data_IF_159650418904
#
_entry.id   IF_159650418904
#
_cell.length_a   1.000
_cell.length_b   1.000
_cell.length_c   1.000
_cell.angle_alpha   90.00
_cell.angle_beta   90.00
_cell.angle_gamma   90.00
#
_symmetry.space_group_name_H-M   'P 1'
#
loop_
_entity.id
_entity.type
_entity.pdbx_description
1 polymer ?
#
# COMPACT_ATOMS: atom_id res chain seq x y z
N UNK A 1 -37.35 24.64 -81.36
CA UNK A 1 -38.80 24.68 -81.51
C UNK A 1 -39.29 25.94 -81.76
N UNK A 2 -40.27 26.38 -82.56
CA UNK A 2 -40.91 27.48 -83.49
C UNK A 2 -42.23 27.43 -82.97
N UNK A 3 -42.10 28.59 -81.90
CA UNK A 3 -43.77 29.15 -81.14
C UNK A 3 -44.35 29.73 -82.15
N UNK A 4 -45.75 29.18 -82.61
CA UNK A 4 -46.56 29.85 -83.59
C UNK A 4 -47.18 30.85 -82.31
N UNK A 5 -47.40 32.15 -82.36
CA UNK A 5 -48.22 32.95 -82.22
C UNK A 5 -49.74 33.23 -82.03
N UNK A 6 -50.60 33.04 -81.35
CA UNK A 6 -52.04 32.96 -81.41
C UNK A 6 -52.40 34.25 -81.32
N UNK A 7 -53.61 34.55 -82.75
CA UNK A 7 -54.07 35.92 -82.76
C UNK A 7 -54.63 37.05 -81.70
N UNK A 8 -54.52 36.05 -80.53
CA UNK A 8 -55.19 36.69 -79.07
C UNK A 8 -53.88 37.02 -78.26
N UNK A 9 -54.43 37.81 -77.09
CA UNK A 9 -52.99 38.56 -76.39
C UNK A 9 -52.71 37.49 -75.75
N UNK A 10 -51.65 36.89 -75.93
CA UNK A 10 -50.50 36.15 -74.71
C UNK A 10 -49.58 36.55 -73.48
N UNK A 11 -50.36 36.15 -72.25
CA UNK A 11 -49.60 36.89 -71.20
C UNK A 11 -48.17 35.50 -71.14
N UNK A 12 -47.15 35.45 -71.18
CA UNK A 12 -45.78 34.83 -70.80
C UNK A 12 -45.36 34.91 -69.38
N UNK A 13 -45.25 34.08 -68.52
CA UNK A 13 -44.82 33.77 -67.12
C UNK A 13 -44.56 33.46 -67.07
N UNK A 14 -42.69 33.90 -66.99
CA UNK A 14 -41.75 33.33 -66.34
C UNK A 14 -41.85 32.63 -65.15
N UNK A 15 -41.48 30.99 -64.88
CA UNK A 15 -41.98 30.34 -63.47
C UNK A 15 -40.36 29.85 -63.23
N UNK A 16 -39.86 31.18 -62.07
CA UNK A 16 -38.20 30.57 -61.61
C UNK A 16 -38.79 29.57 -60.24
N UNK A 17 -38.27 28.66 -60.79
CA UNK A 17 -37.68 27.33 -59.81
C UNK A 17 -36.12 28.09 -58.94
N UNK A 18 -36.49 27.51 -57.59
CA UNK A 18 -35.50 27.97 -56.45
C UNK A 18 -34.68 26.75 -56.83
N UNK A 19 -33.18 27.20 -57.12
CA UNK A 19 -31.98 26.30 -57.34
C UNK A 19 -31.95 25.37 -56.30
N UNK A 20 -31.95 24.17 -56.38
CA UNK A 20 -31.85 23.12 -55.83
C UNK A 20 -30.15 23.80 -54.10
N UNK A 21 -30.46 23.44 -53.46
CA UNK A 21 -29.51 24.32 -52.80
C UNK A 21 -28.30 23.40 -53.08
N UNK A 22 -27.12 23.69 -53.28
CA UNK A 22 -25.61 22.62 -53.70
C UNK A 22 -25.38 21.35 -52.62
N UNK A 23 -24.88 20.43 -53.26
CA UNK A 23 -25.47 19.11 -52.62
C UNK A 23 -24.13 19.35 -51.44
N UNK A 24 -24.49 18.86 -49.57
CA UNK A 24 -23.39 19.15 -49.51
C UNK A 24 -22.23 18.02 -49.62
N UNK A 25 -20.59 18.89 -49.69
CA UNK A 25 -19.46 18.66 -50.22
C UNK A 25 -18.71 17.68 -49.47
N UNK A 26 -19.16 17.30 -48.37
CA UNK A 26 -18.51 16.51 -47.23
C UNK A 26 -18.41 15.02 -47.01
N UNK A 27 -18.11 14.45 -46.47
CA UNK A 27 -17.86 12.64 -46.35
C UNK A 27 -19.09 12.62 -45.61
N UNK A 28 -19.90 11.20 -45.66
CA UNK A 28 -20.79 11.04 -44.91
C UNK A 28 -20.30 10.93 -43.32
N UNK A 29 -21.25 11.37 -42.40
CA UNK A 29 -21.08 11.21 -41.42
C UNK A 29 -21.13 9.72 -40.80
N UNK A 30 -19.91 9.03 -39.71
CA UNK A 30 -19.10 7.43 -39.81
C UNK A 30 -20.14 7.15 -38.76
N UNK A 31 -20.47 6.10 -38.38
CA UNK A 31 -20.87 5.22 -37.42
C UNK A 31 -19.38 4.62 -36.45
N UNK A 32 -18.67 5.14 -35.50
CA UNK A 32 -17.18 4.81 -35.07
C UNK A 32 -17.60 3.58 -34.37
N UNK A 33 -17.14 2.55 -34.11
CA UNK A 33 -17.01 1.81 -32.90
C UNK A 33 -15.27 1.87 -32.20
N UNK A 34 -15.20 1.92 -31.08
CA UNK A 34 -13.88 1.41 -30.53
C UNK A 34 -13.49 -0.32 -30.31
N UNK A 35 -12.67 -0.99 -30.52
CA UNK A 35 -12.77 -2.27 -30.44
C UNK A 35 -11.45 -2.38 -29.64
N UNK A 36 -11.72 -3.64 -29.27
CA UNK A 36 -10.08 -3.40 -27.91
C UNK A 36 -10.34 -3.82 -26.61
N UNK A 37 -9.31 -4.49 -25.77
CA UNK A 37 -9.55 -4.12 -24.69
C UNK A 37 -8.44 -3.60 -24.36
N UNK A 38 -8.00 -3.18 -23.33
CA UNK A 38 -6.55 -2.08 -23.35
C UNK A 38 -6.28 -2.39 -21.54
N UNK A 39 -5.07 -2.84 -21.17
CA UNK A 39 -4.51 -2.96 -19.93
C UNK A 39 -3.10 -2.31 -20.06
N UNK A 40 -3.22 -1.17 -19.25
CA UNK A 40 -1.91 -0.40 -18.13
C UNK A 40 -1.01 -1.39 -18.84
N UNK A 41 0.52 -0.88 -19.15
CA UNK A 41 1.66 -1.89 -19.78
C UNK A 41 2.88 -0.90 -19.53
N UNK A 42 2.84 0.36 -18.85
CA UNK A 42 3.83 1.79 -19.18
C UNK A 42 3.86 2.28 -20.80
N UNK A 43 3.24 1.67 -21.82
CA UNK A 43 3.37 2.02 -22.95
C UNK A 43 2.80 2.58 -24.14
N UNK A 44 2.39 3.86 -24.71
CA UNK A 44 1.20 3.93 -25.56
C UNK A 44 0.52 3.02 -26.07
N UNK A 45 -0.81 3.36 -26.00
CA UNK A 45 -1.92 2.20 -26.53
C UNK A 45 -2.28 3.26 -27.84
N UNK A 46 -3.25 2.36 -29.00
CA UNK A 46 -3.56 3.02 -30.02
C UNK A 46 -4.87 2.49 -30.18
N UNK A 47 -5.85 3.01 -29.81
CA UNK A 47 -7.49 2.35 -29.73
C UNK A 47 -7.83 2.28 -31.11
N UNK A 48 -8.06 0.87 -31.60
CA UNK A 48 -8.48 0.59 -33.17
C UNK A 48 -10.15 0.78 -33.54
N UNK A 49 -10.42 2.17 -33.95
CA UNK A 49 -11.24 2.69 -34.54
C UNK A 49 -11.81 2.12 -36.20
N UNK A 50 -13.11 1.60 -36.08
CA UNK A 50 -14.15 1.39 -36.98
C UNK A 50 -14.91 2.19 -37.60
N UNK A 51 -14.96 2.47 -38.91
CA UNK A 51 -15.60 3.34 -39.67
C UNK A 51 -14.87 4.69 -39.89
N UNK A 52 -13.46 4.51 -39.53
CA UNK A 52 -12.76 6.17 -39.90
C UNK A 52 -11.96 6.08 -40.96
N UNK A 53 -12.10 6.83 -41.94
CA UNK A 53 -11.55 6.62 -43.06
C UNK A 53 -10.23 8.00 -43.25
N UNK A 54 -9.32 7.60 -42.85
CA UNK A 54 -8.36 9.01 -42.53
C UNK A 54 -8.00 9.51 -44.24
N UNK A 55 -8.79 9.09 -45.51
CA UNK A 55 -8.42 10.57 -46.68
C UNK A 55 -9.46 11.35 -46.55
N UNK A 56 -10.55 11.18 -45.46
CA UNK A 56 -11.78 12.02 -45.85
C UNK A 56 -11.83 12.59 -43.97
N UNK A 57 -11.45 12.05 -43.36
CA UNK A 57 -11.56 12.15 -41.96
C UNK A 57 -10.18 12.36 -40.95
N UNK A 58 -10.36 13.32 -39.94
CA UNK A 58 -9.16 13.68 -38.89
C UNK A 58 -9.79 12.56 -37.40
N UNK A 59 -9.07 12.31 -36.69
CA UNK A 59 -9.10 11.33 -35.34
C UNK A 59 -8.38 12.02 -34.50
N UNK A 60 -8.63 12.32 -33.20
CA UNK A 60 -8.06 12.43 -31.89
C UNK A 60 -8.35 11.64 -30.57
N UNK A 61 -7.90 11.48 -29.99
CA UNK A 61 -7.90 10.64 -28.57
C UNK A 61 -7.88 9.28 -28.77
N UNK A 62 -7.51 8.78 -29.88
CA UNK A 62 -7.25 7.31 -30.12
C UNK A 62 -5.91 6.82 -29.28
N UNK A 63 -5.28 7.97 -29.01
CA UNK A 63 -4.43 6.95 -27.78
C UNK A 63 -4.00 7.55 -26.50
N UNK A 64 -3.38 6.97 -25.70
CA UNK A 64 -3.19 7.01 -24.08
C UNK A 64 -1.98 5.79 -23.81
N UNK A 65 -1.74 6.72 -22.46
CA UNK A 65 -0.87 5.72 -21.87
C UNK A 65 -1.17 5.26 -20.23
N UNK A 66 -2.08 6.14 -19.24
CA UNK A 66 -2.22 5.44 -18.31
C UNK A 66 -3.90 4.91 -18.36
N UNK A 67 -3.97 4.04 -17.17
CA UNK A 67 -5.09 3.45 -16.93
C UNK A 67 -6.24 4.61 -16.93
N UNK A 68 -7.92 4.62 -17.59
CA UNK A 68 -8.60 5.56 -17.47
C UNK A 68 -9.33 5.79 -18.51
N UNK A 69 -10.32 6.41 -18.65
CA UNK A 69 -10.95 6.73 -19.77
C UNK A 69 -10.78 7.37 -20.53
N UNK A 70 -10.82 7.01 -21.97
CA UNK A 70 -10.62 8.30 -23.19
C UNK A 70 -12.17 8.51 -24.04
N UNK A 71 -11.67 9.27 -25.11
CA UNK A 71 -12.48 9.73 -25.64
C UNK A 71 -12.21 9.88 -27.23
N UNK A 72 -12.23 8.93 -28.41
CA UNK A 72 -12.26 9.01 -29.52
C UNK A 72 -12.72 10.01 -30.07
N UNK A 73 -12.62 11.20 -31.31
CA UNK A 73 -13.28 12.04 -31.60
C UNK A 73 -12.81 11.89 -33.03
N UNK A 74 -13.45 12.08 -34.30
CA UNK A 74 -14.00 11.84 -36.01
C UNK A 74 -14.52 13.56 -36.03
N UNK A 75 -13.93 14.10 -36.82
CA UNK A 75 -14.09 15.40 -37.64
C UNK A 75 -13.79 15.03 -39.10
N UNK A 76 -14.69 15.49 -40.24
CA UNK A 76 -14.94 16.15 -41.59
C UNK A 76 -13.33 16.55 -41.62
N UNK A 77 -12.49 16.63 -42.62
CA UNK A 77 -11.23 17.07 -43.07
C UNK A 77 -12.01 18.46 -44.21
N UNK A 78 -13.48 18.77 -44.47
CA UNK A 78 -14.03 19.67 -45.53
C UNK A 78 -14.43 20.55 -44.25
N UNK A 79 -14.28 20.23 -42.68
CA UNK A 79 -15.21 20.88 -41.68
C UNK A 79 -16.75 20.36 -42.05
N UNK A 80 -17.05 19.73 -42.44
CA UNK A 80 -18.89 19.49 -42.91
C UNK A 80 -18.91 17.78 -42.90
N UNK A 81 -19.86 17.65 -42.85
CA UNK A 81 -20.27 16.20 -42.95
C UNK A 81 -21.12 16.08 -43.77
N UNK A 82 -21.16 15.29 -44.87
CA UNK A 82 -22.58 15.00 -46.07
C UNK A 82 -23.87 15.42 -45.75
N UNK A 83 -24.49 15.50 -44.41
CA UNK A 83 -25.46 16.20 -44.05
C UNK A 83 -25.38 17.73 -43.59
N UNK A 84 -24.47 18.11 -43.49
CA UNK A 84 -24.34 19.72 -43.14
C UNK A 84 -23.83 19.77 -41.85
N UNK A 85 -24.09 19.18 -41.20
CA UNK A 85 -23.65 18.89 -39.39
C UNK A 85 -21.97 19.54 -39.38
N UNK A 86 -21.93 19.69 -38.56
CA UNK A 86 -20.51 19.98 -37.75
C UNK A 86 -19.60 19.36 -37.46
N UNK A 87 -20.23 18.64 -36.04
CA UNK A 87 -20.34 17.88 -34.77
C UNK A 87 -19.25 17.14 -35.37
N UNK A 88 -18.27 16.88 -34.23
CA UNK A 88 -17.62 15.48 -33.69
C UNK A 88 -18.68 14.28 -34.09
N UNK A 89 -17.93 13.19 -34.25
CA UNK A 89 -18.85 11.86 -34.02
C UNK A 89 -17.56 11.30 -32.99
N UNK A 90 -18.08 11.02 -31.84
CA UNK A 90 -17.20 10.56 -30.93
C UNK A 90 -17.49 8.95 -30.52
N UNK A 91 -16.82 8.37 -29.26
CA UNK A 91 -16.58 7.03 -29.02
C UNK A 91 -15.57 6.84 -28.04
N UNK A 92 -16.45 5.84 -26.64
CA UNK A 92 -16.00 6.14 -25.44
C UNK A 92 -14.89 4.87 -25.45
N UNK A 93 -13.35 4.59 -25.08
CA UNK A 93 -12.61 3.99 -24.69
C UNK A 93 -12.06 3.63 -23.43
N UNK A 94 -11.31 2.93 -22.50
CA UNK A 94 -9.93 2.67 -21.74
C UNK A 94 -9.41 1.94 -21.85
N UNK A 95 -8.42 2.07 -20.72
CA UNK A 95 -7.22 1.68 -20.29
C UNK A 95 -7.55 0.74 -18.95
N UNK A 96 -7.79 0.01 -18.62
CA UNK A 96 -7.80 -0.81 -17.40
C UNK A 96 -6.17 -0.26 -16.52
N UNK A 97 -6.51 -0.71 -15.24
CA UNK A 97 -5.02 -0.80 -14.59
C UNK A 97 -4.43 -2.21 -15.06
N UNK A 98 -3.29 -2.04 -14.55
CA UNK A 98 -2.74 -3.83 -14.28
C UNK A 98 -2.69 -4.10 -13.24
N UNK A 99 -2.91 -5.66 -12.96
CA UNK A 99 -2.29 -6.65 -11.81
C UNK A 99 -0.81 -6.11 -11.32
N UNK A 100 -0.62 -6.60 -9.97
CA UNK A 100 1.18 -6.51 -9.12
C UNK A 100 1.00 -7.92 -8.93
N UNK A 101 2.48 -8.65 -9.15
CA UNK A 101 2.71 -9.42 -8.06
C UNK A 101 2.91 -9.15 -6.63
N UNK A 102 2.90 -9.98 -6.04
CA UNK A 102 3.14 -9.96 -4.56
C UNK A 102 4.02 -9.63 -4.42
N UNK A 103 4.73 -8.89 -3.24
CA UNK A 103 6.49 -8.53 -2.85
C UNK A 103 6.87 -9.70 -2.47
N UNK A 104 8.18 -9.67 -2.44
CA UNK A 104 9.14 -10.99 -2.25
C UNK A 104 10.51 -10.28 -1.46
N UNK A 105 10.99 -11.26 -0.72
CA UNK A 105 12.52 -11.22 -0.22
C UNK A 105 12.32 -10.39 0.96
N UNK A 106 11.09 -10.44 1.32
CA UNK A 106 10.66 -9.65 2.90
C UNK A 106 11.20 -10.62 3.41
N UNK A 107 11.44 -10.07 4.83
CA UNK A 107 12.33 -10.72 5.98
C UNK A 107 11.48 -10.45 7.52
N UNK A 108 10.63 -11.00 8.44
CA UNK A 108 10.25 -9.98 9.56
C UNK A 108 12.02 -10.68 10.24
N UNK A 109 12.20 -9.75 11.65
CA UNK A 109 12.95 -10.16 12.55
C UNK A 109 12.39 -9.62 14.20
N UNK A 110 13.07 -10.74 14.56
CA UNK A 110 12.44 -11.06 16.25
C UNK A 110 12.50 -9.60 16.92
N UNK A 111 11.56 -9.28 17.58
CA UNK A 111 12.22 -8.42 18.89
C UNK A 111 13.16 -9.13 19.67
N UNK A 112 14.08 -8.10 20.46
CA UNK A 112 15.20 -8.18 20.81
C UNK A 112 14.94 -9.36 22.77
N UNK A 113 13.80 -9.44 23.01
CA UNK A 113 12.88 -10.11 23.85
C UNK A 113 11.33 -10.24 23.60
N UNK A 114 11.32 -11.64 24.56
CA UNK A 114 10.03 -11.86 24.61
C UNK A 114 8.62 -10.73 24.95
N UNK A 115 8.16 -10.62 24.02
CA UNK A 115 6.91 -9.41 24.35
C UNK A 115 7.32 -8.10 23.83
N UNK A 116 8.37 -8.10 23.73
CA UNK A 116 9.07 -6.66 23.08
C UNK A 116 8.36 -6.52 21.72
N UNK A 117 8.83 -5.02 21.67
CA UNK A 117 7.76 -4.29 20.54
C UNK A 117 8.72 -3.47 19.43
N UNK A 118 10.48 -3.95 19.49
CA UNK A 118 11.46 -3.47 18.93
C UNK A 118 11.62 -4.49 17.55
N UNK A 119 10.59 -5.70 17.15
CA UNK A 119 10.89 -6.35 15.80
C UNK A 119 10.98 -5.40 14.60
N UNK A 120 10.95 -6.15 13.57
CA UNK A 120 11.05 -5.49 11.71
C UNK A 120 10.52 -6.33 11.67
N UNK A 121 10.42 -5.28 10.13
CA UNK A 121 10.12 -6.17 8.66
C UNK A 121 10.96 -5.18 7.64
N UNK A 122 12.07 -6.31 7.15
CA UNK A 122 13.04 -5.44 6.11
C UNK A 122 12.45 -5.87 4.93
N UNK A 123 13.15 -5.12 3.86
CA UNK A 123 12.76 -5.45 2.26
C UNK A 123 11.52 -4.87 1.93
N UNK A 124 10.83 -3.96 2.38
CA UNK A 124 9.71 -2.93 2.26
C UNK A 124 10.59 -1.89 1.50
N UNK A 125 9.47 -1.20 0.42
CA UNK A 125 9.49 0.85 0.33
C UNK A 125 8.26 1.48 0.41
N UNK A 126 8.49 2.84 -0.27
CA UNK A 126 7.95 3.47 0.03
C UNK A 126 6.32 3.60 -1.00
N UNK A 127 6.46 2.44 -1.69
CA UNK A 127 5.03 2.13 -2.73
C UNK A 127 4.36 0.96 -2.36
N UNK A 128 4.76 0.48 -0.74
CA UNK A 128 4.50 -0.88 -0.14
C UNK A 128 3.14 -0.29 1.05
N UNK A 129 2.12 -1.15 1.50
CA UNK A 129 2.14 -0.89 2.68
C UNK A 129 1.63 -2.24 3.32
N UNK A 130 1.28 -2.20 4.49
CA UNK A 130 1.19 -3.51 5.27
C UNK A 130 -0.34 -3.27 6.60
N UNK A 131 0.06 -4.73 7.20
CA UNK A 131 -1.27 -4.41 8.25
C UNK A 131 -0.99 -5.40 9.16
N UNK A 132 -0.99 -5.56 10.69
CA UNK A 132 -1.00 -6.97 11.44
C UNK A 132 -2.18 -7.84 11.08
N UNK A 133 -2.25 -8.90 10.94
CA UNK A 133 -3.46 -9.96 10.84
C UNK A 133 -4.52 -9.50 11.36
N UNK A 134 -4.31 -8.78 12.89
CA UNK A 134 -5.42 -8.81 13.42
C UNK A 134 -6.17 -7.41 12.97
N UNK A 135 -5.88 -6.95 12.10
CA UNK A 135 -5.90 -5.46 11.60
C UNK A 135 -6.52 -5.43 10.01
N UNK A 136 -7.40 -4.52 9.32
CA UNK A 136 -7.73 -4.90 7.97
C UNK A 136 -7.57 -3.74 7.39
N UNK A 137 -7.07 -2.19 8.14
CA UNK A 137 -6.69 -1.49 7.46
C UNK A 137 -5.08 -0.96 7.37
N UNK A 138 -4.75 -0.84 5.99
CA UNK A 138 -3.33 -0.94 5.36
C UNK A 138 -2.37 0.10 5.69
N UNK A 139 -1.46 0.29 6.58
CA UNK A 139 -0.94 1.56 6.70
C UNK A 139 0.33 1.58 5.87
N UNK A 140 0.91 2.72 5.09
CA UNK A 140 1.62 3.03 3.90
C UNK A 140 2.97 2.79 4.70
N UNK A 141 4.08 2.29 3.68
CA UNK A 141 5.60 2.32 4.34
C UNK A 141 5.90 3.24 3.85
N UNK A 142 6.94 3.95 5.13
CA UNK A 142 7.64 5.13 4.73
C UNK A 142 9.04 4.80 4.58
N UNK A 143 9.59 4.10 4.06
CA UNK A 143 11.14 3.54 4.13
C UNK A 143 11.50 2.12 3.92
N UNK A 144 12.38 2.05 3.92
CA UNK A 144 12.82 0.44 3.54
C UNK A 144 12.89 -0.43 4.61
N UNK A 145 12.31 -0.10 5.92
CA UNK A 145 11.83 -1.23 6.87
C UNK A 145 10.85 -0.85 8.07
N UNK A 146 9.99 -1.90 8.18
CA UNK A 146 8.52 -1.66 9.20
C UNK A 146 9.44 -1.80 10.52
N UNK A 147 9.35 -0.54 11.17
CA UNK A 147 9.63 -0.94 12.61
C UNK A 147 8.77 -0.56 13.87
N UNK A 148 9.47 -0.96 15.30
CA UNK A 148 8.38 -1.22 16.65
C UNK A 148 7.26 -1.62 16.54
N UNK A 149 7.23 -3.42 15.62
CA UNK A 149 6.43 -4.39 15.65
C UNK A 149 6.60 -5.97 16.76
N UNK A 150 5.74 -6.22 17.30
CA UNK A 150 6.18 -7.11 18.03
C UNK A 150 6.06 -8.31 17.16
N UNK A 151 5.87 -9.53 18.21
CA UNK A 151 5.88 -10.57 17.18
C UNK A 151 4.79 -10.49 16.85
N UNK A 152 4.35 -11.54 15.82
CA UNK A 152 2.89 -12.09 15.14
C UNK A 152 3.13 -12.01 13.28
N UNK A 153 2.10 -12.11 13.01
CA UNK A 153 1.97 -12.66 11.38
C UNK A 153 1.90 -10.72 10.99
N UNK A 154 1.88 -10.17 10.05
CA UNK A 154 1.92 -9.64 9.20
C UNK A 154 1.65 -9.41 7.63
N UNK A 155 0.59 -8.73 7.05
CA UNK A 155 0.88 -8.67 5.40
C UNK A 155 1.46 -7.60 4.92
N UNK A 156 1.98 -7.47 3.94
CA UNK A 156 2.45 -6.58 3.13
C UNK A 156 2.21 -7.00 1.60
N UNK A 157 1.65 -5.74 0.75
CA UNK A 157 1.67 -5.78 -0.32
C UNK A 157 2.06 -4.58 -0.95
N UNK A 158 2.39 -4.53 -2.23
CA UNK A 158 2.54 -2.90 -3.17
C UNK A 158 1.04 -2.05 -3.17
N UNK A 159 0.64 -1.17 -2.72
CA UNK A 159 -0.44 0.11 -2.77
C UNK A 159 -0.53 0.02 -4.25
N UNK A 160 -2.04 0.15 -4.06
CA UNK A 160 -2.53 0.24 -5.45
C UNK A 160 -2.40 1.87 -5.79
N UNK A 161 -2.13 2.29 -7.41
CA UNK A 161 -1.86 3.59 -7.49
C UNK A 161 -2.94 3.82 -8.93
N UNK A 162 -2.36 5.19 -9.81
CA UNK A 162 -3.72 5.07 -10.47
C UNK A 162 -3.55 4.39 -11.80
N UNK A 163 -2.54 3.82 -11.86
CA UNK A 163 -2.04 2.67 -13.19
C UNK A 163 -1.96 1.12 -12.41
N UNK A 164 -2.17 1.00 -11.65
CA UNK A 164 -1.98 -0.10 -10.88
C UNK A 164 -3.36 -0.66 -9.58
N UNK A 165 -3.96 -2.07 -9.52
CA UNK A 165 -4.41 -2.51 -8.63
C UNK A 165 -3.54 -2.73 -7.70
N UNK A 166 -4.12 -2.78 -6.41
CA UNK A 166 -3.03 -3.40 -5.40
C UNK A 166 -2.65 -4.73 -5.39
N UNK A 167 -1.47 -5.43 -5.06
CA UNK A 167 -1.28 -6.66 -5.32
C UNK A 167 -1.49 -7.27 -4.09
N UNK A 168 -1.43 -8.92 -4.24
CA UNK A 168 -2.37 -9.62 -3.36
C UNK A 168 -0.83 -9.90 -2.39
N UNK A 169 -1.11 -10.29 -0.97
CA UNK A 169 -0.40 -9.82 0.41
C UNK A 169 0.49 -11.20 0.18
N UNK A 170 1.99 -10.39 0.77
CA UNK A 170 3.21 -11.76 1.07
C UNK A 170 2.52 -11.10 2.65
N UNK A 171 2.80 -12.74 3.01
CA UNK A 171 2.75 -13.03 4.54
C UNK A 171 4.27 -12.93 5.44
N UNK A 172 4.39 -12.14 6.26
CA UNK A 172 5.94 -12.17 7.06
C UNK A 172 5.49 -12.56 8.30
N UNK A 173 6.43 -13.30 8.99
CA UNK A 173 6.21 -13.55 10.35
C UNK A 173 7.38 -12.64 11.33
N UNK A 174 6.85 -11.92 12.00
CA UNK A 174 8.20 -11.52 12.97
C UNK A 174 8.15 -12.30 14.39
N UNK A 175 8.94 -12.66 14.36
CA UNK A 175 8.99 -14.20 15.35
C UNK A 175 8.82 -14.20 16.68
N UNK A 176 9.09 -14.65 17.83
CA UNK A 176 9.04 -14.27 19.20
C UNK A 176 10.60 -13.86 19.48
N UNK A 177 11.12 -12.68 20.69
CA UNK A 177 11.97 -12.43 20.77
C UNK A 177 12.66 -13.44 21.97
N UNK A 178 13.77 -13.09 21.81
CA UNK A 178 14.45 -14.13 22.95
C UNK A 178 13.80 -13.97 24.26
N UNK A 179 13.84 -15.03 25.40
CA UNK A 179 13.71 -15.35 26.71
C UNK A 179 14.48 -14.89 27.85
N UNK A 180 14.28 -14.22 28.40
CA UNK A 180 15.07 -13.59 29.65
C UNK A 180 15.39 -15.07 30.40
N UNK A 181 17.02 -15.30 30.09
CA UNK A 181 17.71 -16.12 31.50
C UNK A 181 16.51 -16.25 32.92
N UNK A 182 16.71 -17.19 33.36
CA UNK A 182 16.31 -17.17 34.67
C UNK A 182 17.85 -16.77 35.61
N UNK A 183 17.20 -16.27 36.62
CA UNK A 183 18.29 -16.18 37.53
C UNK A 183 17.94 -16.51 39.28
N UNK A 184 19.21 -17.28 39.65
CA UNK A 184 18.58 -17.36 41.49
C UNK A 184 19.01 -16.97 42.23
N UNK A 185 18.77 -15.54 42.93
CA UNK A 185 19.14 -15.30 44.38
C UNK A 185 19.10 -16.68 44.97
N UNK A 186 20.25 -16.85 45.76
CA UNK A 186 20.46 -17.71 47.09
C UNK A 186 20.85 -17.25 48.07
N UNK A 187 20.37 -17.20 49.29
CA UNK A 187 20.40 -16.41 50.67
C UNK A 187 20.95 -17.50 51.78
N UNK A 188 22.27 -16.89 51.89
CA UNK A 188 23.77 -17.40 52.93
C UNK A 188 23.35 -16.93 54.27
N UNK A 189 23.49 -17.65 55.68
CA UNK A 189 23.65 -16.82 56.52
C UNK A 189 24.89 -16.73 56.79
N UNK A 190 26.23 -16.74 56.15
CA UNK A 190 27.37 -16.21 56.82
C UNK A 190 27.42 -16.64 58.27
N UNK A 191 27.81 -16.23 58.69
CA UNK A 191 28.04 -16.63 60.63
C UNK A 191 27.03 -17.16 61.56
N UNK A 192 25.65 -16.91 60.54
CA UNK A 192 24.69 -16.96 61.73
C UNK A 192 23.98 -18.74 61.05
N UNK A 193 22.64 -19.26 61.37
CA UNK A 193 21.94 -20.31 61.31
C UNK A 193 20.61 -19.93 60.90
N UNK A 194 19.98 -20.90 60.47
CA UNK A 194 18.78 -20.98 59.80
C UNK A 194 18.77 -21.20 57.80
N UNK A 195 17.63 -20.92 57.58
CA UNK A 195 17.46 -21.14 55.94
C UNK A 195 16.83 -20.02 55.40
N UNK A 196 17.11 -19.77 54.35
CA UNK A 196 15.79 -18.70 53.59
C UNK A 196 15.95 -19.63 52.15
N UNK A 197 14.53 -19.58 51.80
CA UNK A 197 14.36 -20.25 49.86
C UNK A 197 15.16 -19.27 48.96
N UNK A 198 15.05 -19.94 48.04
CA UNK A 198 16.21 -19.19 47.38
C UNK A 198 14.98 -18.93 46.44
N UNK A 199 14.95 -17.71 45.73
CA UNK A 199 14.23 -16.86 44.90
C UNK A 199 14.88 -16.99 42.94
N UNK A 200 13.83 -17.13 42.23
CA UNK A 200 14.38 -16.98 40.61
C UNK A 200 13.67 -16.06 40.38
N UNK A 201 14.22 -15.36 39.54
CA UNK A 201 14.07 -14.20 38.55
C UNK A 201 14.28 -14.11 37.67
N UNK A 202 14.15 -13.00 35.87
CA UNK A 202 14.30 -13.32 35.01
C UNK A 202 15.67 -12.40 35.15
N UNK A 203 16.64 -12.27 34.19
CA UNK A 203 17.64 -11.43 34.02
C UNK A 203 17.50 -10.55 33.68
N UNK A 204 17.92 -9.28 34.38
CA UNK A 204 17.03 -7.58 33.81
C UNK A 204 16.26 -7.77 35.47
N UNK A 205 16.09 -8.00 36.19
CA UNK A 205 14.73 -7.27 37.22
C UNK A 205 15.42 -7.03 38.47
N UNK A 206 14.72 -5.92 38.85
CA UNK A 206 15.12 -5.17 39.98
C UNK A 206 14.49 -6.18 41.26
N UNK A 207 15.51 -6.39 41.89
CA UNK A 207 14.76 -7.50 42.71
C UNK A 207 15.13 -6.59 44.44
N UNK A 208 14.48 -5.99 45.43
CA UNK A 208 14.39 -5.71 46.64
C UNK A 208 14.23 -7.14 47.99
N UNK A 209 15.76 -6.64 48.31
CA UNK A 209 16.50 -7.32 49.20
C UNK A 209 14.95 -7.40 50.74
N UNK A 210 15.37 -8.49 51.21
CA UNK A 210 14.13 -8.53 51.97
C UNK A 210 14.24 -8.55 53.35
N UNK A 211 14.10 -9.04 54.48
CA UNK A 211 14.23 -8.80 55.73
C UNK A 211 15.16 -9.79 55.90
N UNK A 212 16.01 -10.02 57.06
CA UNK A 212 16.86 -11.21 57.31
C UNK A 212 16.25 -11.90 57.78
N UNK A 213 15.87 -13.41 57.19
CA UNK A 213 15.20 -14.37 57.84
C UNK A 213 16.22 -15.43 58.77
N UNK A 214 17.67 -15.25 58.99
CA UNK A 214 18.59 -16.02 59.54
C UNK A 214 18.62 -15.25 61.10
N UNK A 215 18.92 -16.33 62.05
CA UNK A 215 19.45 -16.31 63.11
C UNK A 215 20.77 -15.98 63.34
N UNK A 216 21.03 -14.64 64.11
CA UNK A 216 22.70 -14.03 64.28
C UNK A 216 23.07 -15.08 65.38
N UNK A 217 24.60 -14.96 65.52
CA UNK A 217 24.97 -15.93 65.72
C UNK A 217 25.07 -14.76 68.11
N UNK A 218 25.65 -15.79 68.29
CA UNK A 218 25.50 -14.93 70.10
C UNK A 218 25.58 -13.97 70.24
N UNK A 219 25.07 -12.46 71.08
CA UNK A 219 25.91 -11.42 70.88
C UNK A 219 25.72 -10.71 69.62
N UNK A 220 25.46 -11.03 68.37
CA UNK A 220 25.53 -10.16 67.60
C UNK A 220 23.74 -10.49 66.73
N UNK A 221 24.18 -9.34 65.63
CA UNK A 221 23.10 -8.88 65.05
C UNK A 221 22.90 -8.87 63.36
N UNK A 222 22.06 -8.69 62.90
CA UNK A 222 21.93 -8.88 61.20
C UNK A 222 22.23 -7.07 61.34
N UNK A 223 23.87 -6.85 60.35
CA UNK A 223 23.88 -5.77 59.98
C UNK A 223 23.30 -5.38 58.62
N UNK A 224 24.01 -6.08 57.46
CA UNK A 224 23.56 -5.71 55.79
C UNK A 224 23.53 -7.20 55.35
N UNK A 225 23.11 -6.93 54.42
CA UNK A 225 23.28 -8.16 53.21
C UNK A 225 24.64 -7.79 51.94
N UNK A 226 25.34 -8.44 51.86
CA UNK A 226 26.58 -8.82 51.05
C UNK A 226 26.36 -9.50 50.15
N UNK A 227 26.65 -8.87 48.68
CA UNK A 227 26.52 -9.58 47.73
C UNK A 227 27.73 -8.80 46.75
N UNK A 228 28.77 -9.87 46.17
CA UNK A 228 29.74 -9.51 45.54
C UNK A 228 31.23 -9.09 46.32
N UNK A 229 31.36 -8.77 47.57
CA UNK A 229 31.69 -7.92 48.73
C UNK A 229 30.99 -6.38 49.11
N UNK A 230 30.00 -6.26 48.18
CA UNK A 230 29.36 -4.99 48.69
C UNK A 230 28.08 -5.03 49.56
N UNK A 231 28.20 -4.46 50.19
CA UNK A 231 27.17 -4.30 51.68
C UNK A 231 25.57 -3.64 50.89
N UNK A 232 24.52 -3.94 51.56
CA UNK A 232 23.46 -3.12 50.44
C UNK A 232 22.55 -3.16 52.40
N UNK A 233 21.61 -2.46 52.50
CA UNK A 233 21.00 -2.64 53.49
C UNK A 233 19.41 -3.03 53.18
N UNK A 234 18.66 -3.58 54.09
CA UNK A 234 17.06 -4.45 53.70
C UNK A 234 16.35 -3.34 53.11
N UNK A 235 15.93 -3.99 52.15
CA UNK A 235 14.75 -3.23 51.07
C UNK A 235 15.96 -2.24 49.99
N UNK A 236 17.02 -2.49 49.87
CA UNK A 236 17.36 -2.07 48.77
C UNK A 236 17.53 -2.73 47.42
N UNK A 237 17.66 -1.96 46.34
CA UNK A 237 17.09 -2.61 45.39
C UNK A 237 18.51 -2.79 44.44
N UNK A 238 18.31 -4.60 43.88
CA UNK A 238 19.36 -4.88 43.02
C UNK A 238 18.90 -5.91 41.81
N UNK A 239 19.27 -4.89 40.97
CA UNK A 239 19.76 -5.10 39.36
C UNK A 239 20.27 -7.09 39.03
N UNK A 240 19.33 -8.24 39.01
CA UNK A 240 19.84 -9.14 39.09
C UNK A 240 20.03 -9.57 37.59
N UNK A 241 21.11 -10.18 37.12
CA UNK A 241 21.67 -9.86 35.54
C UNK A 241 22.39 -11.35 35.50
N UNK A 242 22.84 -11.97 36.34
CA UNK A 242 23.35 -13.76 36.85
C UNK A 242 22.73 -14.08 38.11
N UNK A 243 23.24 -16.05 38.24
CA UNK A 243 22.78 -16.08 39.36
C UNK A 243 23.64 -15.31 40.27
N UNK A 244 23.12 -14.98 41.78
CA UNK A 244 23.78 -13.87 42.92
C UNK A 244 23.95 -14.98 44.28
N UNK A 245 24.91 -14.91 45.08
CA UNK A 245 24.47 -14.81 46.83
C UNK A 245 24.30 -13.98 47.47
N UNK A 246 23.31 -13.83 48.06
CA UNK A 246 23.17 -12.35 49.19
C UNK A 246 23.16 -13.21 50.88
N UNK A 247 24.25 -12.78 51.01
CA UNK A 247 25.11 -13.28 52.23
C UNK A 247 24.36 -12.59 53.87
N UNK A 248 23.98 -12.72 54.60
CA UNK A 248 23.91 -11.67 55.61
C UNK A 248 25.61 -11.86 56.61
N UNK A 249 25.74 -10.65 57.12
CA UNK A 249 26.48 -9.70 57.65
C UNK A 249 26.50 -9.78 59.33
#
# INVERSE_FOLDING_TARGET
NKFTMPSANVEVKAIFEKDAPPAPTGPAKPSIKVTGAYTYNGSEHIATVSGYDPATMYISGNTGTDAGDYTVSVTSQTGKWADGSTDAVTAAWSIGKATQEAPNGLIGVAPTTVGGSDGKITGVDATMEYRAESETIYTACTGIEIENLSAGNYFVRYAGDHNHFASPDAEVTVGEGASLADCTITFNAGAGSGSMDSVTVKAGTNYTLPACGFTAPADQQFKAWEIGGTEYPVNAPVTVTADITVKAL
#
